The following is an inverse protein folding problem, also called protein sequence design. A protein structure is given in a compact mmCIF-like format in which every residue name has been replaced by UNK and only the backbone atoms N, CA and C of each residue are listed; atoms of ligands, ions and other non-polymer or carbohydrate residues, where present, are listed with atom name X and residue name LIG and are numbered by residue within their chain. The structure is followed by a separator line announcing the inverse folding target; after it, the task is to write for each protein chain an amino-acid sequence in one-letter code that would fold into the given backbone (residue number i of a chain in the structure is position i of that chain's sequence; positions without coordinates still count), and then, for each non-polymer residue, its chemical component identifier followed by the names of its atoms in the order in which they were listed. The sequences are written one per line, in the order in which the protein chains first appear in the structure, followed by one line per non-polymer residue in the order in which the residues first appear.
data_IF_456757213542
#
_entry.id   IF_456757213542
#
_cell.length_a   1.000
_cell.length_b   1.000
_cell.length_c   1.000
_cell.angle_alpha   90.00
_cell.angle_beta   90.00
_cell.angle_gamma   90.00
#
_symmetry.space_group_name_H-M   'P 1'
#
loop_
_entity.id
_entity.type
_entity.pdbx_description
1 polymer ?
#
# COMPACT_ATOMS: atom_id res chain seq x y z
N UNK A 1 -15.46 -17.12 -0.93
CA UNK A 1 -15.08 -18.27 0.17
C UNK A 1 -13.89 -18.79 -0.83
N UNK A 2 -12.65 -18.22 -0.92
CA UNK A 2 -11.25 -18.72 -1.45
C UNK A 2 -10.37 -18.45 -0.90
N UNK A 3 -9.92 -17.44 0.18
CA UNK A 3 -8.97 -17.55 0.95
C UNK A 3 -8.75 -18.36 1.59
N UNK A 4 -9.56 -19.59 1.95
CA UNK A 4 -9.80 -20.55 2.61
C UNK A 4 -8.77 -22.40 2.36
N UNK A 5 -8.33 -22.02 1.19
CA UNK A 5 -8.14 -22.80 0.84
C UNK A 5 -6.66 -23.14 0.22
N UNK A 6 -6.16 -22.03 0.59
CA UNK A 6 -4.34 -21.73 0.51
C UNK A 6 -3.93 -22.11 1.39
N UNK A 7 -4.18 -21.47 2.45
CA UNK A 7 -2.81 -22.29 3.83
C UNK A 7 -3.97 -22.62 4.89
N UNK A 8 -3.99 -23.42 5.20
CA UNK A 8 -4.81 -24.35 6.27
C UNK A 8 -4.18 -23.60 7.88
N UNK A 9 -3.20 -23.02 7.97
CA UNK A 9 -2.43 -22.81 9.17
C UNK A 9 -2.27 -21.28 9.24
N UNK A 10 -2.66 -20.71 8.66
CA UNK A 10 -2.96 -18.76 8.65
C UNK A 10 -3.35 -18.23 9.89
N UNK A 11 -2.87 -17.95 11.02
CA UNK A 11 -2.43 -17.45 12.29
C UNK A 11 -3.64 -16.54 12.49
N UNK A 12 -4.72 -16.32 13.00
CA UNK A 12 -5.74 -15.16 13.07
C UNK A 12 -5.49 -14.21 12.84
N UNK A 13 -4.13 -13.54 13.50
CA UNK A 13 -3.10 -12.52 13.22
C UNK A 13 -2.81 -12.07 11.59
N UNK A 14 -2.52 -12.93 11.20
CA UNK A 14 -1.80 -13.03 9.58
C UNK A 14 -3.03 -12.03 8.79
N UNK A 15 -4.00 -12.73 9.34
CA UNK A 15 -5.40 -12.06 8.62
C UNK A 15 -6.03 -11.05 8.96
N UNK A 16 -5.97 -10.28 10.08
CA UNK A 16 -6.17 -8.97 10.71
C UNK A 16 -4.96 -8.14 10.08
N UNK A 17 -3.61 -8.36 10.00
CA UNK A 17 -2.56 -8.00 9.48
C UNK A 17 -2.78 -7.69 8.01
N UNK A 18 -3.24 -8.48 7.27
CA UNK A 18 -3.31 -8.05 5.84
C UNK A 18 -4.55 -7.35 5.41
N UNK A 19 -5.57 -7.29 6.17
CA UNK A 19 -6.60 -6.89 6.49
C UNK A 19 -6.59 -5.32 6.43
N UNK A 20 -5.65 -4.95 7.46
CA UNK A 20 -4.88 -3.54 7.84
C UNK A 20 -4.35 -3.28 6.69
N UNK A 21 -3.73 -3.81 6.15
CA UNK A 21 -2.31 -3.44 5.15
C UNK A 21 -3.28 -2.77 3.76
N UNK A 22 -4.70 -3.88 3.25
CA UNK A 22 -5.59 -3.65 2.58
C UNK A 22 -6.15 -1.92 2.83
N UNK A 23 -6.28 -1.97 3.97
CA UNK A 23 -6.98 -0.33 4.72
C UNK A 23 -6.31 0.24 4.44
N UNK A 24 -4.55 0.78 4.54
CA UNK A 24 -3.97 1.62 4.26
C UNK A 24 -3.39 1.85 2.74
N UNK A 25 -3.67 0.77 2.03
CA UNK A 25 -3.39 0.77 1.06
C UNK A 25 -4.78 1.73 -0.03
N UNK A 26 -5.80 1.22 0.06
CA UNK A 26 -6.87 2.02 0.01
C UNK A 26 -6.87 3.32 0.28
N UNK A 27 -6.97 3.97 1.48
CA UNK A 27 -6.42 5.51 2.11
C UNK A 27 -5.08 5.67 1.08
N UNK A 28 -4.26 5.25 0.94
CA UNK A 28 -3.26 5.61 0.41
C UNK A 28 -2.92 6.26 -0.48
N UNK A 29 -3.91 5.30 -1.85
CA UNK A 29 -4.16 5.43 -3.28
C UNK A 29 -5.42 6.04 -3.56
N UNK A 30 -6.18 6.15 -2.63
CA UNK A 30 -7.25 7.31 -2.79
C UNK A 30 -6.42 8.88 -2.56
N UNK A 31 -5.70 9.15 -1.60
CA UNK A 31 -5.42 10.49 -1.15
C UNK A 31 -4.15 10.35 -2.46
N UNK A 32 -3.76 9.47 -2.99
CA UNK A 32 -2.54 10.21 -4.31
C UNK A 32 -3.38 10.47 -5.26
N UNK A 33 -5.22 9.00 -5.47
CA UNK A 33 -5.56 9.76 -6.68
C UNK A 33 -5.76 11.57 -6.63
N UNK A 34 -6.64 11.36 -5.44
CA UNK A 34 -7.02 13.06 -4.98
C UNK A 34 -6.14 14.01 -5.44
N UNK A 35 -4.97 13.56 -5.42
CA UNK A 35 -3.90 14.66 -5.55
C UNK A 35 -3.67 15.05 -7.16
N UNK A 36 -3.66 13.74 -8.04
CA UNK A 36 -3.79 13.58 -9.01
C UNK A 36 -4.64 14.36 -9.84
N UNK A 37 -5.98 14.16 -9.13
CA UNK A 37 -7.23 14.93 -9.46
C UNK A 37 -6.82 16.27 -9.86
N UNK A 38 -6.29 16.78 -8.18
CA UNK A 38 -6.08 18.03 -8.09
C UNK A 38 -5.32 18.91 -9.02
N UNK A 39 -3.89 17.85 -9.09
CA UNK A 39 -3.08 18.56 -10.53
C UNK A 39 -3.57 18.98 -11.62
N UNK A 40 -4.60 18.41 -11.60
CA UNK A 40 -4.90 18.93 -13.52
C UNK A 40 -5.80 20.04 -13.61
N UNK A 41 -5.47 20.56 -12.25
CA UNK A 41 -6.37 22.19 -12.49
C UNK A 41 -5.61 22.99 -12.20
N UNK A 42 -4.07 22.24 -12.15
CA UNK A 42 -2.24 22.98 -11.90
C UNK A 42 -1.59 22.97 -13.48
N UNK A 43 -0.81 23.59 -13.56
CA UNK A 43 0.17 24.01 -14.88
C UNK A 43 0.55 22.26 -15.10
N UNK A 44 0.65 22.16 -16.15
CA UNK A 44 1.06 21.02 -17.22
C UNK A 44 1.74 20.59 -16.93
N UNK A 45 3.16 21.08 -16.38
CA UNK A 45 4.64 20.83 -15.93
C UNK A 45 4.40 20.24 -14.29
N UNK A 46 3.69 20.83 -13.56
CA UNK A 46 3.43 20.32 -12.23
C UNK A 46 2.33 18.74 -12.43
N UNK A 47 1.24 18.99 -13.59
CA UNK A 47 0.89 17.44 -13.50
C UNK A 47 1.94 16.64 -14.28
N UNK A 48 2.84 16.27 -15.03
CA UNK A 48 3.77 15.99 -15.83
C UNK A 48 4.74 15.40 -14.40
N UNK A 49 4.88 16.24 -13.45
CA UNK A 49 5.91 16.17 -12.40
C UNK A 49 5.28 15.08 -12.02
N UNK A 50 4.14 15.33 -11.44
CA UNK A 50 3.38 14.54 -10.36
C UNK A 50 2.97 13.14 -10.67
N UNK A 51 2.41 13.04 -12.04
CA UNK A 51 1.69 11.78 -12.48
C UNK A 51 2.87 10.96 -12.83
N UNK A 52 4.29 11.62 -13.36
CA UNK A 52 5.62 10.92 -13.83
C UNK A 52 6.83 10.28 -12.85
N UNK A 53 6.34 11.11 -11.82
CA UNK A 53 7.37 10.81 -11.17
C UNK A 53 6.96 10.63 -9.72
N UNK A 54 5.91 11.46 -9.13
CA UNK A 54 5.75 11.68 -7.64
C UNK A 54 5.12 10.70 -7.44
N UNK A 55 4.19 10.18 -7.94
CA UNK A 55 2.89 8.74 -7.98
C UNK A 55 3.73 7.54 -8.06
N UNK A 56 4.50 7.57 -8.57
CA UNK A 56 5.89 6.12 -8.37
C UNK A 56 6.63 6.20 -7.34
N UNK A 57 7.52 7.17 -6.92
CA UNK A 57 8.10 7.60 -5.49
C UNK A 57 7.19 7.11 -4.37
N UNK A 58 5.65 7.82 -4.42
CA UNK A 58 4.74 7.37 -3.38
C UNK A 58 4.59 5.67 -3.09
N UNK A 59 4.31 5.38 -4.50
CA UNK A 59 4.22 4.04 -4.59
C UNK A 59 5.44 3.40 -4.09
N UNK A 60 6.31 3.50 -4.44
CA UNK A 60 7.93 2.85 -4.03
C UNK A 60 7.89 2.83 -2.65
N UNK A 61 7.85 3.92 -1.79
CA UNK A 61 8.23 4.33 -1.02
C UNK A 61 7.15 3.16 0.52
N UNK A 62 6.05 3.83 0.18
CA UNK A 62 4.89 2.82 0.30
C UNK A 62 4.85 1.28 0.12
N UNK A 63 5.55 0.45 -0.45
CA UNK A 63 6.12 -0.77 -0.68
C UNK A 63 7.17 -1.01 -0.01
N UNK A 64 7.99 0.23 0.49
CA UNK A 64 9.11 -0.31 1.04
C UNK A 64 8.87 -0.24 2.79
N UNK A 65 7.83 0.61 2.54
CA UNK A 65 7.26 0.38 4.30
C UNK A 65 6.97 -1.02 4.41
N UNK A 66 5.74 -1.24 3.65
CA UNK A 66 4.67 -2.73 3.87
C UNK A 66 5.96 -3.44 3.96
N UNK A 67 7.45 -3.69 3.23
CA UNK A 67 8.01 -4.79 2.91
C UNK A 67 8.89 -4.94 4.28
N UNK A 68 8.99 -3.91 4.92
CA UNK A 68 9.32 -3.17 6.32
C UNK A 68 8.60 -4.25 7.56
N UNK A 69 7.54 -3.83 7.29
CA UNK A 69 6.31 -4.06 8.12
C UNK A 69 6.21 -5.46 7.94
N UNK A 70 5.92 -6.29 7.17
CA UNK A 70 5.88 -7.55 6.55
C UNK A 70 7.11 -8.52 7.41
N UNK A 71 8.32 -7.90 7.09
CA UNK A 71 9.63 -8.58 7.82
C UNK A 71 9.72 -8.19 9.30
N UNK A 72 9.23 -6.95 9.65
CA UNK A 72 8.82 -6.88 11.44
C UNK A 72 8.06 -8.32 11.84
N UNK A 73 6.80 -8.15 11.26
CA UNK A 73 5.59 -9.15 11.22
C UNK A 73 6.23 -10.84 11.25
N UNK A 74 6.89 -11.20 10.25
CA UNK A 74 7.39 -12.63 10.34
C UNK A 74 8.10 -12.65 11.36
N UNK A 75 9.33 -11.82 11.56
CA UNK A 75 10.34 -11.68 12.56
C UNK A 75 9.72 -12.24 13.86
N UNK A 76 8.26 -11.51 14.31
CA UNK A 76 7.53 -11.70 15.33
C UNK A 76 6.82 -12.77 15.72
N UNK A 77 6.72 -13.60 14.65
CA UNK A 77 5.42 -14.86 14.51
C UNK A 77 6.74 -15.84 14.38
N UNK A 78 7.72 -16.05 14.05
CA UNK A 78 8.23 -17.27 14.16
C UNK A 78 9.37 -17.30 15.33
N UNK A 79 9.08 -17.00 16.02
CA UNK A 79 9.61 -17.21 18.07
C UNK A 79 8.49 -17.84 18.60
#
# INVERSE_FOLDING_TARGET
KIARAMEPDIKPKALEYTRKLTYVWAVFTFLNWLVSVATVFMSEAVWALYNGFISYLLIGMFFAVEYIVRIRFKRKYDC
#
